data_IF_525938830056
#
_entry.id   IF_525938830056
#
_cell.length_a   1.000
_cell.length_b   1.000
_cell.length_c   1.000
_cell.angle_alpha   90.00
_cell.angle_beta   90.00
_cell.angle_gamma   90.00
#
_symmetry.space_group_name_H-M   'P 1'
#
loop_
_entity.id
_entity.type
_entity.pdbx_description
1 polymer ?
#
# COMPACT_ATOMS: atom_id res chain seq x y z
N UNK A 1 12.81 11.63 5.58
CA UNK A 1 11.69 10.42 4.86
C UNK A 1 12.89 9.90 3.96
N UNK A 2 13.17 8.78 4.17
CA UNK A 2 13.58 8.04 3.10
C UNK A 2 12.91 7.27 1.88
N UNK A 3 13.29 7.48 0.72
CA UNK A 3 12.50 7.67 -0.33
C UNK A 3 13.34 7.45 -1.77
N UNK A 4 13.11 5.93 -1.85
CA UNK A 4 14.60 5.54 -3.06
C UNK A 4 13.45 5.15 -4.35
N UNK A 5 13.64 5.70 -5.47
CA UNK A 5 13.12 5.55 -6.66
C UNK A 5 13.99 4.20 -7.04
N UNK A 6 12.72 2.99 -7.76
CA UNK A 6 13.41 1.91 -8.60
C UNK A 6 13.07 1.37 -9.80
N UNK A 7 12.65 2.57 -10.34
CA UNK A 7 12.51 2.75 -11.52
C UNK A 7 10.66 2.65 -12.03
N UNK A 8 10.22 1.63 -11.44
CA UNK A 8 8.62 1.17 -11.33
C UNK A 8 8.07 1.63 -10.61
N UNK A 9 8.76 2.57 -9.34
CA UNK A 9 8.17 2.57 -8.31
C UNK A 9 8.95 3.43 -7.21
N UNK A 10 8.27 3.87 -6.26
CA UNK A 10 8.71 4.18 -4.73
C UNK A 10 8.95 3.89 -4.05
N UNK A 11 10.31 3.00 -3.23
CA UNK A 11 10.38 2.56 -2.01
C UNK A 11 10.63 3.28 -0.87
N UNK A 12 9.30 3.14 0.05
CA UNK A 12 9.58 4.18 1.36
C UNK A 12 9.86 3.59 2.44
N UNK A 13 10.48 3.28 3.86
CA UNK A 13 10.70 2.74 4.68
C UNK A 13 9.74 3.19 5.81
N UNK A 14 9.53 4.38 5.66
CA UNK A 14 8.35 4.60 7.02
C UNK A 14 7.18 5.56 6.12
N UNK A 15 5.83 5.56 5.94
CA UNK A 15 4.74 6.73 5.90
C UNK A 15 4.32 6.58 7.17
N UNK A 16 4.38 7.91 7.68
CA UNK A 16 2.91 7.93 8.63
C UNK A 16 2.29 8.32 7.97
N UNK A 17 1.06 7.93 8.37
CA UNK A 17 0.01 8.46 7.93
C UNK A 17 -1.35 8.69 9.59
N UNK A 18 -2.15 9.60 9.56
CA UNK A 18 -2.96 10.14 10.08
C UNK A 18 -4.09 8.78 10.32
N UNK A 19 -5.03 8.73 11.82
CA UNK A 19 -5.62 7.50 11.74
C UNK A 19 -6.76 7.32 10.96
N UNK A 20 -7.08 8.80 10.79
CA UNK A 20 -8.67 8.99 9.80
C UNK A 20 -8.02 8.39 8.40
N UNK A 21 -7.02 8.86 7.70
CA UNK A 21 -6.78 8.28 6.42
C UNK A 21 -5.76 7.08 6.51
N UNK A 22 -5.94 5.98 7.80
CA UNK A 22 -5.74 4.73 7.28
C UNK A 22 -7.35 4.22 7.04
N UNK A 23 -7.95 4.50 7.74
CA UNK A 23 -8.87 4.32 8.15
C UNK A 23 -10.06 3.97 6.36
N UNK A 24 -9.65 5.56 5.50
CA UNK A 24 -10.30 5.74 4.69
C UNK A 24 -9.73 5.00 3.54
N UNK A 25 -8.38 4.33 3.84
CA UNK A 25 -7.35 3.68 2.72
C UNK A 25 -7.67 2.20 2.95
N UNK A 26 -8.22 2.14 4.21
CA UNK A 26 -8.62 0.52 4.13
C UNK A 26 -10.01 0.07 3.91
N UNK A 27 -11.00 1.36 3.74
CA UNK A 27 -12.51 1.20 3.20
C UNK A 27 -12.62 1.28 1.75
N UNK A 28 -11.20 2.20 1.19
CA UNK A 28 -11.19 2.40 -0.46
C UNK A 28 -10.76 0.75 -0.93
N UNK A 29 -10.19 0.05 0.15
CA UNK A 29 -9.57 -1.15 -0.75
C UNK A 29 -10.59 -2.28 -0.46
N UNK A 30 -11.17 -2.29 0.76
CA UNK A 30 -12.27 -3.10 0.98
C UNK A 30 -13.44 -3.19 0.10
N UNK A 31 -13.86 -1.87 -0.40
CA UNK A 31 -15.49 -1.47 -1.16
C UNK A 31 -14.98 -1.10 -2.51
N UNK A 32 -13.73 -0.63 -3.29
CA UNK A 32 -14.13 -0.26 -4.22
C UNK A 32 -13.31 -1.52 -5.04
N UNK A 33 -13.95 -2.10 -6.37
CA UNK A 33 -13.74 -3.11 -7.58
C UNK A 33 -12.96 -3.08 -8.05
N UNK A 34 -12.25 -1.95 -8.25
CA UNK A 34 -11.29 -1.64 -8.99
C UNK A 34 -10.11 -1.93 -8.69
N UNK A 35 -9.77 -1.42 -7.35
CA UNK A 35 -9.30 -1.13 -6.58
C UNK A 35 -8.59 -2.92 -5.98
N UNK A 36 -10.21 -3.57 -5.59
CA UNK A 36 -9.85 -4.94 -5.20
C UNK A 36 -9.07 -6.03 -6.52
N UNK A 37 -9.71 -5.84 -7.70
CA UNK A 37 -9.25 -6.23 -8.77
C UNK A 37 -7.96 -5.90 -9.08
N UNK A 38 -7.17 -4.76 -8.41
CA UNK A 38 -5.94 -4.41 -8.67
C UNK A 38 -5.27 -5.05 -7.33
N UNK A 39 -5.99 -5.51 -6.19
CA UNK A 39 -5.10 -5.95 -4.88
C UNK A 39 -5.19 -7.86 -5.28
N UNK A 40 -5.79 -8.26 -6.14
CA UNK A 40 -6.29 -9.52 -6.40
C UNK A 40 -4.71 -9.96 -7.04
N UNK A 41 -4.05 -8.89 -7.92
CA UNK A 41 -3.09 -9.13 -8.43
C UNK A 41 -1.93 -7.81 -8.34
N UNK A 42 -1.82 -7.39 -6.75
CA UNK A 42 -1.42 -6.20 -6.50
C UNK A 42 0.69 -6.33 -6.65
N UNK A 43 0.91 -4.84 -7.53
CA UNK A 43 2.49 -5.18 -7.51
C UNK A 43 2.59 -4.90 -5.66
N UNK A 44 2.06 -4.53 -4.55
CA UNK A 44 2.34 -4.23 -3.56
C UNK A 44 1.36 -5.09 -2.54
N UNK A 45 1.45 -5.61 -1.60
CA UNK A 45 0.92 -5.96 -0.19
C UNK A 45 1.04 -5.18 0.96
N UNK A 46 0.14 -5.23 1.79
CA UNK A 46 0.36 -4.57 2.98
C UNK A 46 0.15 -5.30 4.23
N UNK A 47 0.83 -6.04 4.68
CA UNK A 47 1.45 -6.61 6.01
C UNK A 47 0.93 -6.51 7.50
N UNK A 48 0.30 -7.05 8.04
CA UNK A 48 -0.55 -6.79 9.33
C UNK A 48 0.21 -5.95 10.12
N UNK A 49 1.77 -5.56 9.84
CA UNK A 49 2.19 -4.15 11.04
C UNK A 49 2.43 -3.38 9.99
N UNK A 50 1.77 -2.99 9.25
CA UNK A 50 1.58 -1.94 7.87
C UNK A 50 2.60 -2.04 7.36
N UNK A 51 3.53 -2.80 6.89
CA UNK A 51 4.59 -2.55 5.78
C UNK A 51 4.18 -2.99 4.59
N UNK A 52 4.33 -2.34 3.19
CA UNK A 52 4.03 -2.51 2.26
C UNK A 52 5.46 -3.61 1.27
N UNK A 53 4.99 -4.58 1.35
CA UNK A 53 5.39 -5.62 -0.15
C UNK A 53 5.59 -5.48 -1.19
N UNK A 54 6.14 -5.02 -1.69
CA UNK A 54 6.24 -5.00 -3.63
C UNK A 54 6.64 -6.08 -4.12
N UNK A 55 5.82 -6.82 -4.96
CA UNK A 55 6.12 -8.17 -5.17
C UNK A 55 6.25 -9.58 -4.54
N UNK A 56 5.47 -9.22 -3.38
CA UNK A 56 5.80 -10.30 -2.43
C UNK A 56 7.13 -10.52 -1.55
N UNK A 57 8.18 -9.47 -1.71
CA UNK A 57 8.87 -9.26 -0.73
C UNK A 57 9.37 -8.54 -0.06
#
# INVERSE_FOLDING_TARGET
MNMTDVGDGIVMNRLEISCDLRDLIIQAQMNDPDLQRRLNNPEFSIAADGAILYSGR
#
